data_IF_384635687512
#
_entry.id   IF_384635687512
#
_cell.length_a   1.000
_cell.length_b   1.000
_cell.length_c   1.000
_cell.angle_alpha   90.00
_cell.angle_beta   90.00
_cell.angle_gamma   90.00
#
_symmetry.space_group_name_H-M   'P 1'
#
loop_
_entity.id
_entity.type
_entity.pdbx_description
1 polymer ?
#
# COMPACT_ATOMS: atom_id res chain seq x y z
N UNK A 1 18.76 16.94 12.15
CA UNK A 1 18.20 14.97 12.36
C UNK A 1 16.61 15.88 13.38
N UNK A 2 16.06 15.61 13.01
CA UNK A 2 14.50 15.69 13.23
C UNK A 2 13.82 14.63 13.91
N UNK A 3 12.57 14.67 15.12
CA UNK A 3 11.07 13.21 14.99
C UNK A 3 10.60 13.48 13.89
N UNK A 4 10.05 11.99 13.55
CA UNK A 4 8.78 12.04 12.65
C UNK A 4 7.92 12.41 13.19
N UNK A 5 6.88 13.63 12.23
CA UNK A 5 5.45 14.04 13.13
C UNK A 5 5.01 12.79 13.71
N UNK A 6 4.15 13.38 15.05
CA UNK A 6 3.70 11.82 15.64
C UNK A 6 2.03 12.66 16.63
N UNK A 7 1.12 12.19 16.70
CA UNK A 7 0.20 12.04 17.71
C UNK A 7 0.89 12.31 18.99
N UNK A 8 0.73 13.16 20.39
CA UNK A 8 1.00 13.14 21.25
C UNK A 8 0.18 11.57 22.21
N UNK A 9 -0.83 11.52 21.98
CA UNK A 9 -1.93 10.45 22.37
C UNK A 9 -2.47 9.47 21.70
N UNK A 10 -2.28 8.07 21.67
CA UNK A 10 -3.04 6.87 20.52
C UNK A 10 -4.99 7.56 20.59
N UNK A 11 -5.18 7.40 18.98
CA UNK A 11 -6.54 7.80 19.14
C UNK A 11 -7.36 6.31 19.45
N UNK A 12 -8.40 6.65 20.01
CA UNK A 12 -9.51 6.00 20.28
C UNK A 12 -9.76 5.25 19.24
N UNK A 13 -10.01 3.54 19.05
CA UNK A 13 -10.63 2.91 17.80
C UNK A 13 -11.72 1.62 18.84
N UNK A 14 -12.47 1.03 18.22
CA UNK A 14 -13.49 -0.01 18.58
C UNK A 14 -12.48 -1.26 18.92
N UNK A 15 -12.67 -2.03 19.52
CA UNK A 15 -11.88 -3.21 19.46
C UNK A 15 -12.11 -4.31 18.76
N UNK A 16 -13.70 -4.23 17.97
CA UNK A 16 -14.38 -4.89 17.51
C UNK A 16 -14.08 -4.95 16.22
N UNK A 17 -13.77 -3.33 15.48
CA UNK A 17 -13.61 -3.35 14.32
C UNK A 17 -12.23 -3.37 14.40
N UNK A 18 -11.12 -3.21 14.69
CA UNK A 18 -10.02 -3.96 15.19
C UNK A 18 -9.35 -5.33 14.59
N UNK A 19 -10.28 -5.79 15.14
CA UNK A 19 -10.14 -7.25 14.96
C UNK A 19 -10.82 -7.86 13.38
N UNK A 20 -11.80 -6.78 13.15
CA UNK A 20 -12.43 -6.77 12.06
C UNK A 20 -11.30 -6.96 11.15
N UNK A 21 -10.69 -5.55 10.99
CA UNK A 21 -9.62 -4.71 10.32
C UNK A 21 -8.09 -5.87 9.86
N UNK A 22 -7.80 -7.20 11.43
CA UNK A 22 -7.02 -7.68 11.55
C UNK A 22 -7.45 -9.20 10.85
N UNK A 23 -8.57 -9.08 10.61
CA UNK A 23 -9.71 -11.38 10.06
C UNK A 23 -8.78 -10.70 8.57
N UNK A 24 -9.21 -9.57 8.11
CA UNK A 24 -9.33 -8.84 6.74
C UNK A 24 -7.48 -9.73 6.16
N UNK A 25 -6.75 -9.08 6.96
CA UNK A 25 -5.49 -9.52 6.36
C UNK A 25 -4.91 -10.72 5.74
N UNK A 26 -5.02 -12.14 6.36
CA UNK A 26 -4.61 -12.99 5.68
C UNK A 26 -5.75 -13.12 4.60
N UNK A 27 -7.10 -12.71 4.21
CA UNK A 27 -7.83 -12.56 3.47
C UNK A 27 -7.21 -11.98 2.06
N UNK A 28 -6.95 -10.82 2.09
CA UNK A 28 -6.26 -9.97 1.37
C UNK A 28 -4.86 -10.30 0.80
N UNK A 29 -4.29 -10.83 1.33
CA UNK A 29 -3.33 -11.66 1.65
C UNK A 29 -3.22 -12.62 0.06
N UNK A 30 -3.71 -13.60 0.11
CA UNK A 30 -4.40 -14.63 -0.65
C UNK A 30 -5.32 -14.25 -1.84
N UNK A 31 -5.97 -13.16 -1.44
CA UNK A 31 -6.77 -12.60 -2.56
C UNK A 31 -5.67 -12.02 -3.92
N UNK A 32 -4.47 -11.01 -3.29
CA UNK A 32 -3.86 -10.41 -3.66
C UNK A 32 -2.78 -11.80 -4.73
N UNK A 33 -2.60 -12.73 -4.17
CA UNK A 33 -1.91 -13.56 -4.76
C UNK A 33 -2.59 -14.21 -5.94
N UNK A 34 -3.92 -14.95 -5.34
CA UNK A 34 -4.42 -15.17 -6.79
C UNK A 34 -5.10 -13.95 -7.30
N UNK A 35 -5.16 -13.03 -7.94
CA UNK A 35 -5.45 -12.11 -8.63
C UNK A 35 -4.35 -12.13 -9.87
N UNK A 36 -3.29 -11.89 -8.76
CA UNK A 36 -1.58 -11.66 -9.47
C UNK A 36 -1.18 -12.58 -10.60
N UNK A 37 -2.10 -14.07 -10.64
CA UNK A 37 -1.68 -15.12 -11.23
C UNK A 37 -2.93 -15.04 -12.21
N UNK A 38 -4.05 -14.23 -12.55
CA UNK A 38 -4.60 -14.05 -13.89
C UNK A 38 -4.38 -12.80 -14.70
N UNK A 39 -3.23 -13.26 -15.15
CA UNK A 39 -3.01 -12.45 -16.32
C UNK A 39 -4.02 -11.73 -17.15
N UNK A 40 -4.95 -12.01 -18.21
CA UNK A 40 -5.64 -11.70 -18.63
C UNK A 40 -6.64 -10.94 -17.99
N UNK A 41 -7.21 -10.90 -16.41
CA UNK A 41 -7.82 -10.05 -15.78
C UNK A 41 -6.84 -8.45 -16.20
N UNK A 42 -5.68 -8.86 -15.16
CA UNK A 42 -4.77 -7.55 -15.21
C UNK A 42 -4.65 -6.73 -16.42
N UNK A 43 -4.33 -7.58 -17.34
CA UNK A 43 -4.63 -6.87 -18.75
C UNK A 43 -5.91 -6.31 -19.75
N UNK A 44 -6.69 -6.71 -19.13
CA UNK A 44 -7.80 -6.48 -19.61
C UNK A 44 -8.91 -5.02 -19.16
N UNK A 45 -8.66 -5.56 -17.55
CA UNK A 45 -8.85 -4.34 -16.30
C UNK A 45 -8.26 -3.09 -16.54
N UNK A 46 -6.81 -2.98 -16.95
CA UNK A 46 -6.32 -1.78 -17.42
C UNK A 46 -6.13 -1.51 -18.77
N UNK A 47 -6.69 -1.96 -20.11
CA UNK A 47 -5.99 -1.88 -21.18
C UNK A 47 -6.57 -0.24 -21.74
N UNK A 48 -7.93 0.45 -21.18
CA UNK A 48 -8.22 1.58 -21.11
C UNK A 48 -7.43 2.61 -20.14
N UNK A 49 -7.08 2.64 -19.66
CA UNK A 49 -5.86 3.31 -18.31
C UNK A 49 -4.55 3.75 -19.25
N UNK A 50 -4.12 2.37 -19.59
CA UNK A 50 -2.61 2.02 -20.48
C UNK A 50 -2.86 3.72 -21.39
N UNK A 51 -3.98 3.47 -22.34
CA UNK A 51 -4.28 4.67 -23.31
C UNK A 51 -3.86 5.76 -22.77
N UNK A 52 -4.27 6.41 -21.46
CA UNK A 52 -3.89 7.65 -21.05
C UNK A 52 -3.03 7.85 -19.70
N UNK A 53 -2.56 6.61 -19.20
CA UNK A 53 -1.72 6.51 -18.30
C UNK A 53 -0.73 6.04 -18.29
N UNK A 54 0.46 6.88 -19.09
CA UNK A 54 1.91 6.01 -19.55
C UNK A 54 2.45 5.68 -18.69
N UNK A 55 2.13 6.15 -17.13
CA UNK A 55 3.10 4.89 -15.98
C UNK A 55 2.72 3.65 -16.03
N UNK A 56 0.98 3.46 -15.66
CA UNK A 56 0.64 2.10 -15.76
C UNK A 56 0.82 1.59 -17.17
N UNK A 57 0.93 2.08 -18.04
CA UNK A 57 1.10 1.42 -19.35
C UNK A 57 2.36 0.93 -19.70
N UNK A 58 3.56 1.38 -18.93
CA UNK A 58 4.98 1.06 -18.75
C UNK A 58 5.29 -0.32 -17.59
N UNK A 59 4.58 -0.50 -16.60
CA UNK A 59 4.00 -1.73 -15.86
C UNK A 59 3.27 -2.69 -16.41
N UNK A 60 2.47 -2.35 -17.58
CA UNK A 60 1.43 -3.53 -18.39
C UNK A 60 2.93 -3.99 -19.55
N UNK A 61 3.99 -3.02 -19.35
CA UNK A 61 4.51 -3.45 -20.66
C UNK A 61 5.57 -4.34 -20.19
N UNK A 62 5.88 -3.96 -18.78
CA UNK A 62 6.84 -5.45 -18.04
C UNK A 62 6.05 -6.41 -17.58
N UNK A 63 5.17 -6.42 -17.37
CA UNK A 63 4.37 -7.72 -16.88
C UNK A 63 4.02 -8.65 -18.21
N UNK A 64 3.45 -8.33 -19.69
CA UNK A 64 3.25 -8.49 -20.70
C UNK A 64 4.33 -9.23 -21.59
N UNK A 65 5.75 -8.69 -20.78
CA UNK A 65 7.26 -9.24 -21.33
C UNK A 65 7.11 -10.83 -20.49
N UNK A 66 6.64 -10.42 -19.57
CA UNK A 66 7.00 -11.58 -18.17
C UNK A 66 6.07 -12.73 -19.29
N UNK A 67 4.86 -12.40 -19.17
CA UNK A 67 4.08 -13.83 -19.96
C UNK A 67 4.97 -14.12 -20.94
N UNK A 68 5.45 -13.30 -22.42
CA UNK A 68 6.14 -13.64 -23.19
C UNK A 68 7.22 -14.46 -22.91
N UNK A 69 8.17 -14.36 -22.22
CA UNK A 69 8.55 -15.10 -21.72
C UNK A 69 8.07 -16.62 -20.80
N UNK A 70 7.42 -16.66 -20.14
CA UNK A 70 6.59 -17.85 -20.17
C UNK A 70 7.55 -17.77 -18.27
N UNK A 71 7.81 -17.29 -17.84
CA UNK A 71 8.04 -16.86 -16.57
C UNK A 71 7.75 -17.60 -15.34
N UNK A 72 7.75 -18.60 -14.61
CA UNK A 72 6.66 -18.87 -13.66
C UNK A 72 7.76 -18.74 -12.10
N UNK A 73 7.03 -17.65 -11.48
CA UNK A 73 7.37 -17.46 -9.99
C UNK A 73 7.06 -18.47 -8.96
N UNK A 74 8.10 -19.31 -8.74
CA UNK A 74 7.28 -20.10 -7.94
C UNK A 74 7.57 -20.17 -6.48
N UNK A 75 8.30 -19.01 -6.12
CA UNK A 75 8.15 -18.49 -4.62
C UNK A 75 7.44 -16.83 -4.88
N UNK A 76 6.81 -16.48 -4.15
CA UNK A 76 5.85 -15.15 -3.84
C UNK A 76 6.03 -14.61 -3.04
N UNK A 77 6.46 -13.05 -2.95
CA UNK A 77 6.27 -12.39 -1.45
C UNK A 77 5.52 -11.37 -1.55
N UNK A 78 4.72 -11.22 -0.99
CA UNK A 78 4.04 -10.08 -0.05
C UNK A 78 4.25 -9.27 0.92
N UNK A 79 4.79 -8.00 1.35
CA UNK A 79 4.44 -7.48 1.88
C UNK A 79 3.31 -6.05 1.92
N UNK A 80 2.26 -6.08 2.51
CA UNK A 80 1.17 -5.31 2.27
C UNK A 80 0.50 -4.37 3.16
N UNK A 81 0.03 -3.22 3.05
CA UNK A 81 -1.07 -2.88 3.67
C UNK A 81 -2.28 -2.28 3.39
N UNK A 82 -3.16 -2.83 3.83
CA UNK A 82 -4.35 -2.68 4.09
C UNK A 82 -5.19 -1.47 4.66
N UNK A 83 -5.43 -0.54 4.17
CA UNK A 83 -5.93 0.98 4.66
C UNK A 83 -7.49 1.21 5.12
N UNK A 84 -7.71 1.78 5.77
CA UNK A 84 -8.97 1.83 6.50
C UNK A 84 -9.74 3.16 6.99
N UNK A 85 -10.98 3.29 7.25
CA UNK A 85 -11.35 4.56 7.46
C UNK A 85 -12.47 3.83 8.46
N UNK A 86 -13.02 4.24 9.59
CA UNK A 86 -14.48 3.97 9.88
C UNK A 86 -15.06 5.23 9.73
N UNK A 87 -16.27 4.92 9.44
CA UNK A 87 -17.58 5.87 8.51
C UNK A 87 -18.40 6.01 10.17
N UNK A 88 -18.21 7.80 9.86
CA UNK A 88 -19.54 7.89 11.24
C UNK A 88 -20.73 7.60 11.46
N UNK A 89 -21.06 7.91 10.24
CA UNK A 89 -22.62 7.88 9.98
C UNK A 89 -23.36 6.27 9.99
N UNK A 90 -22.43 5.35 8.68
CA UNK A 90 -22.62 3.71 8.95
C UNK A 90 -21.89 3.27 9.82
N UNK A 91 -21.31 3.44 10.77
CA UNK A 91 -20.23 2.48 11.70
C UNK A 91 -19.58 1.65 11.40
N UNK A 92 -19.20 1.75 10.31
CA UNK A 92 -18.65 0.58 8.87
C UNK A 92 -17.08 1.27 8.94
N UNK A 93 -16.13 -0.32 9.01
CA UNK A 93 -15.29 -0.02 8.46
C UNK A 93 -14.91 -0.45 7.08
N UNK A 94 -14.51 1.20 6.36
CA UNK A 94 -14.15 0.75 4.91
C UNK A 94 -12.78 0.73 4.43
N UNK A 95 -12.11 0.08 3.65
CA UNK A 95 -11.26 -0.02 2.85
C UNK A 95 -10.84 1.46 2.04
N UNK A 96 -9.96 2.06 2.25
CA UNK A 96 -9.28 3.41 1.40
C UNK A 96 -8.64 3.11 0.55
N UNK A 97 -7.58 1.88 0.65
CA UNK A 97 -6.79 1.63 -0.31
C UNK A 97 -6.07 -0.24 -0.14
N UNK A 98 -5.64 -0.70 -1.09
CA UNK A 98 -4.55 -1.81 -0.68
C UNK A 98 -3.01 -1.84 -0.82
N UNK A 99 -2.26 -1.18 -0.55
CA UNK A 99 -0.80 -0.71 -0.94
C UNK A 99 0.23 -2.38 -0.64
N UNK A 100 0.10 -2.65 -2.39
CA UNK A 100 0.78 -4.03 -2.73
C UNK A 100 2.46 -3.58 -2.82
N UNK A 101 2.80 -2.18 -3.27
CA UNK A 101 3.94 -2.09 -2.96
C UNK A 101 5.17 -1.11 -2.23
N UNK A 102 5.94 -1.50 -1.84
CA UNK A 102 6.63 -0.10 -0.72
C UNK A 102 5.72 0.30 0.58
N UNK A 103 5.14 -0.65 0.97
CA UNK A 103 4.33 -0.31 2.13
C UNK A 103 5.17 0.16 3.46
N UNK A 104 5.03 1.30 3.25
CA UNK A 104 6.38 1.88 4.65
C UNK A 104 5.74 2.34 5.98
N UNK A 105 6.42 2.87 6.36
CA UNK A 105 5.96 2.59 8.36
C UNK A 105 6.01 1.72 9.33
N UNK A 106 6.23 0.59 8.20
CA UNK A 106 6.44 -0.66 9.59
C UNK A 106 7.25 -0.35 10.58
N UNK A 107 8.53 0.16 10.67
CA UNK A 107 9.63 0.16 11.78
C UNK A 107 9.07 1.22 12.51
N UNK A 108 9.10 2.71 12.05
CA UNK A 108 8.10 3.71 12.84
C UNK A 108 6.94 3.60 13.48
N UNK A 109 5.87 3.15 12.71
CA UNK A 109 4.81 2.04 13.62
C UNK A 109 5.24 1.72 14.72
N UNK A 110 5.64 0.51 14.86
CA UNK A 110 6.01 0.14 16.34
C UNK A 110 7.04 1.01 17.30
N UNK A 111 7.77 1.71 17.05
CA UNK A 111 8.56 2.97 17.81
C UNK A 111 6.86 4.15 18.63
N UNK A 112 6.01 4.27 17.36
CA UNK A 112 4.99 5.13 17.86
C UNK A 112 4.18 4.23 18.79
N UNK A 113 3.99 3.04 18.61
CA UNK A 113 2.86 2.25 19.58
C UNK A 113 4.14 2.55 20.78
N UNK A 114 5.05 1.74 21.02
CA UNK A 114 6.08 2.18 22.20
C UNK A 114 6.14 3.76 23.19
N UNK A 115 6.42 4.20 22.16
CA UNK A 115 6.00 5.53 22.63
C UNK A 115 5.01 6.14 23.32
N UNK A 116 4.00 5.98 22.76
CA UNK A 116 2.44 5.82 23.39
C UNK A 116 1.97 4.98 24.66
N UNK A 117 3.03 3.60 24.68
CA UNK A 117 2.82 2.61 25.96
C UNK A 117 3.40 3.70 27.05
N UNK A 118 4.89 4.10 26.83
CA UNK A 118 5.64 4.80 27.93
C UNK A 118 5.26 5.63 28.06
N UNK A 119 4.34 6.84 27.50
CA UNK A 119 3.50 7.91 27.95
C UNK A 119 2.09 7.76 28.83
N UNK A 120 1.40 6.66 28.49
CA UNK A 120 0.99 6.14 29.21
C UNK A 120 1.02 4.97 30.48
N UNK A 121 2.23 4.65 30.81
CA UNK A 121 3.07 4.32 31.98
C UNK A 121 3.48 5.36 32.77
N UNK A 122 3.74 6.36 32.33
CA UNK A 122 4.11 7.86 33.26
C UNK A 122 3.03 8.10 33.28
N UNK A 123 2.29 8.57 32.26
CA UNK A 123 0.95 9.77 32.65
C UNK A 123 -0.23 8.94 32.78
N UNK A 124 -0.57 8.04 32.70
CA UNK A 124 -1.82 7.50 32.46
C UNK A 124 -2.90 6.86 33.23
N UNK A 125 -2.68 7.00 34.73
CA UNK A 125 -3.16 7.54 35.91
C UNK A 125 -3.65 8.58 36.03
N UNK A 126 -3.01 9.94 35.80
CA UNK A 126 -3.85 11.84 35.40
C UNK A 126 -4.41 11.29 34.35
N UNK A 127 -4.35 10.59 32.77
CA UNK A 127 -5.30 10.59 31.89
C UNK A 127 -6.61 9.56 32.08
N UNK A 128 -6.69 8.92 32.71
CA UNK A 128 -7.62 7.74 32.92
C UNK A 128 -7.10 6.78 31.99
N UNK A 129 -6.07 6.00 31.71
CA UNK A 129 -5.88 5.64 30.74
C UNK A 129 -4.46 4.10 30.95
N UNK A 130 -4.99 2.99 30.06
CA UNK A 130 -3.59 2.31 30.62
C UNK A 130 -3.23 2.09 29.49
N UNK A 131 -1.60 1.46 29.30
CA UNK A 131 -1.11 0.91 28.24
C UNK A 131 -1.19 -0.19 27.78
N UNK A 132 -1.81 -1.02 28.18
CA UNK A 132 -2.50 -2.53 27.53
C UNK A 132 -3.50 -2.31 26.86
N UNK A 133 -4.37 -0.47 26.49
CA UNK A 133 -5.47 -0.18 25.81
C UNK A 133 -4.58 -0.29 24.47
N UNK A 134 -3.05 0.17 24.19
CA UNK A 134 -2.46 0.31 23.06
C UNK A 134 -1.54 -1.41 22.59
N UNK A 135 -2.26 -1.63 21.84
CA UNK A 135 -1.85 -2.92 21.32
C UNK A 135 -0.88 -3.00 20.62
N UNK A 136 0.05 -4.26 20.95
CA UNK A 136 1.49 -4.47 20.32
C UNK A 136 1.72 -4.36 19.12
N UNK A 137 2.91 -3.70 18.85
CA UNK A 137 3.17 -3.78 17.30
C UNK A 137 4.50 -4.54 16.81
N UNK A 138 4.35 -5.49 15.81
CA UNK A 138 5.57 -6.21 15.92
C UNK A 138 5.71 -6.06 14.28
N UNK A 139 5.19 -5.45 13.58
CA UNK A 139 5.71 -5.16 11.70
C UNK A 139 6.96 -5.43 11.15
N UNK A 140 7.73 -4.28 12.29
CA UNK A 140 9.28 -4.44 11.37
C UNK A 140 9.47 -5.92 11.49
N UNK A 141 9.95 -6.52 12.85
CA UNK A 141 10.05 -7.86 12.89
C UNK A 141 9.32 -8.86 12.48
N UNK A 142 8.13 -9.05 11.84
CA UNK A 142 7.52 -9.90 11.08
C UNK A 142 7.67 -9.51 9.36
N UNK A 143 8.17 -8.39 8.83
CA UNK A 143 8.13 -8.15 7.73
C UNK A 143 9.75 -8.53 7.71
N UNK A 144 10.71 -8.32 8.70
CA UNK A 144 11.78 -8.95 8.32
C UNK A 144 12.39 -10.44 8.79
N UNK A 145 11.60 -11.03 9.18
CA UNK A 145 10.72 -12.66 8.96
C UNK A 145 10.27 -13.23 7.97
N UNK A 146 9.68 -12.36 7.04
CA UNK A 146 9.13 -12.72 5.81
C UNK A 146 9.82 -12.48 4.34
N UNK A 147 10.90 -11.37 4.58
CA UNK A 147 11.95 -11.49 3.88
C UNK A 147 13.04 -12.70 3.86
N UNK A 148 13.71 -12.96 5.72
CA UNK A 148 14.45 -13.75 5.65
C UNK A 148 14.22 -15.53 5.20
N UNK A 149 12.77 -15.43 5.82
CA UNK A 149 12.07 -16.95 4.99
C UNK A 149 11.79 -16.85 3.08
N UNK A 150 11.69 -15.41 2.51
CA UNK A 150 11.93 -15.69 1.27
C UNK A 150 13.47 -16.01 0.96
N UNK A 151 14.04 -15.08 1.37
CA UNK A 151 15.86 -15.32 1.41
C UNK A 151 15.75 -16.76 1.37
N UNK A 152 16.03 -17.36 2.54
CA UNK A 152 15.81 -19.19 2.68
C UNK A 152 15.16 -20.29 1.89
N UNK A 153 13.77 -19.44 1.07
CA UNK A 153 13.53 -20.65 0.31
C UNK A 153 13.95 -20.33 -1.04
N UNK A 154 15.16 -19.37 -1.30
CA UNK A 154 15.94 -19.10 -2.51
C UNK A 154 17.18 -19.77 -2.31
N UNK A 155 17.52 -20.59 -0.90
CA UNK A 155 18.31 -21.69 -0.95
C UNK A 155 19.59 -21.29 -1.68
N UNK A 156 20.40 -19.73 -1.27
CA UNK A 156 21.77 -19.66 -1.50
C UNK A 156 22.19 -18.73 -0.23
N UNK A 157 23.20 -19.24 0.46
CA UNK A 157 23.31 -18.77 1.52
C UNK A 157 24.35 -17.91 1.41
N UNK A 158 25.05 -17.51 0.39
CA UNK A 158 26.27 -16.47 -0.08
C UNK A 158 25.26 -15.61 -1.09
N UNK A 159 23.87 -15.27 -1.15
CA UNK A 159 23.00 -14.41 -1.47
C UNK A 159 22.70 -13.25 -0.17
N UNK A 160 21.90 -12.17 -0.94
CA UNK A 160 21.51 -10.92 -0.19
C UNK A 160 20.15 -10.81 -0.88
N UNK A 161 19.81 -10.01 -0.19
CA UNK A 161 18.75 -9.23 -0.15
C UNK A 161 19.24 -7.53 -0.87
N UNK A 162 18.47 -7.19 -1.38
CA UNK A 162 18.09 -5.62 -2.18
C UNK A 162 17.20 -5.25 -1.99
N UNK A 163 17.74 -3.94 -1.57
CA UNK A 163 16.22 -2.98 -1.38
C UNK A 163 16.41 -1.91 -2.21
N UNK A 164 16.10 -1.48 -3.28
CA UNK A 164 15.34 -0.59 -4.24
C UNK A 164 14.82 0.50 -3.70
N UNK A 165 15.77 1.32 -3.82
CA UNK A 165 15.39 2.54 -2.55
C UNK A 165 15.33 3.81 -3.92
N UNK A 166 14.71 5.27 -3.20
CA UNK A 166 15.02 6.32 -4.14
C UNK A 166 16.11 7.23 -3.92
N UNK A 167 16.90 8.35 -4.90
CA UNK A 167 18.39 8.43 -4.17
C UNK A 167 17.65 9.61 -3.16
N UNK A 168 17.30 9.95 -2.98
CA UNK A 168 16.52 11.22 -1.78
C UNK A 168 15.05 10.26 -0.90
N UNK A 169 15.59 9.41 0.21
CA UNK A 169 15.15 9.10 1.07
C UNK A 169 14.96 9.68 2.35
N UNK A 170 14.25 10.27 2.54
CA UNK A 170 13.83 11.06 3.78
C UNK A 170 13.62 10.44 4.98
N UNK A 171 12.77 9.11 4.58
CA UNK A 171 12.10 8.06 5.36
C UNK A 171 13.12 6.53 5.55
N UNK A 172 14.18 7.09 5.61
CA UNK A 172 15.42 6.30 5.51
C UNK A 172 15.59 5.23 6.48
N UNK A 173 15.92 5.86 7.25
CA UNK A 173 15.65 4.89 8.95
C UNK A 173 14.38 4.21 9.56
N UNK A 174 13.02 4.27 8.67
CA UNK A 174 12.00 3.61 8.63
C UNK A 174 12.58 1.88 7.82
N UNK A 175 13.36 1.83 6.94
CA UNK A 175 14.33 0.81 5.53
C UNK A 175 14.78 0.52 6.93
N UNK A 176 16.20 1.18 7.60
CA UNK A 176 17.13 0.62 8.22
C UNK A 176 16.89 -0.48 9.76
N UNK A 177 15.93 0.17 10.08
CA UNK A 177 15.16 -0.81 11.08
C UNK A 177 14.20 -2.20 10.75
N UNK A 178 14.08 -2.40 9.09
CA UNK A 178 14.08 -3.53 8.63
C UNK A 178 15.28 -4.79 8.66
N UNK A 179 16.62 -3.94 8.46
CA UNK A 179 18.00 -4.35 8.33
C UNK A 179 19.19 -3.86 7.64
N UNK A 180 20.43 -4.38 7.81
CA UNK A 180 21.16 -3.67 7.34
C UNK A 180 21.43 -4.01 5.69
N UNK A 181 20.63 -3.90 4.97
CA UNK A 181 20.96 -4.60 3.78
C UNK A 181 21.52 -3.88 2.65
N UNK A 182 21.92 -4.21 1.62
CA UNK A 182 22.46 -3.55 0.53
C UNK A 182 21.68 -2.73 -0.64
N UNK A 183 21.22 -1.53 -0.99
CA UNK A 183 20.46 -0.18 -1.15
C UNK A 183 21.15 0.37 -2.39
N UNK A 184 20.07 0.20 -3.29
CA UNK A 184 20.34 0.50 -4.66
C UNK A 184 19.63 1.47 -5.10
N UNK A 185 19.61 2.66 -6.01
CA UNK A 185 18.52 3.00 -6.91
C UNK A 185 18.10 2.32 -7.92
N UNK A 186 17.26 2.88 -8.91
CA UNK A 186 17.02 1.92 -9.93
C UNK A 186 18.65 2.31 -11.11
N UNK A 187 18.51 3.05 -11.50
CA UNK A 187 19.45 4.28 -11.92
C UNK A 187 21.27 3.47 -11.44
N UNK A 188 21.63 2.65 -10.13
CA UNK A 188 22.51 2.10 -9.93
C UNK A 188 22.75 0.72 -9.95
N UNK A 189 20.96 -0.38 -9.90
CA UNK A 189 20.43 -1.42 -10.75
C UNK A 189 21.02 -1.71 -11.81
N UNK A 190 20.34 -0.53 -12.99
CA UNK A 190 20.61 -0.39 -14.48
C UNK A 190 22.06 -0.48 -14.52
N UNK A 191 23.22 0.60 -14.26
CA UNK A 191 24.53 0.34 -14.45
C UNK A 191 25.57 -0.63 -13.60
N UNK A 192 25.39 -1.58 -12.82
CA UNK A 192 25.67 -2.28 -12.31
C UNK A 192 25.10 -3.94 -11.79
N UNK A 193 24.04 -3.56 -12.22
CA UNK A 193 23.19 -4.82 -12.62
C UNK A 193 23.88 -5.96 -13.48
N UNK A 194 23.81 -7.36 -13.29
CA UNK A 194 24.23 -8.40 -13.90
C UNK A 194 23.33 -9.36 -14.08
N UNK A 195 22.59 -9.93 -15.08
CA UNK A 195 21.99 -11.26 -16.00
C UNK A 195 22.52 -12.40 -16.16
N UNK A 196 22.83 -13.62 -15.25
CA UNK A 196 23.59 -14.75 -15.62
C UNK A 196 22.50 -15.38 -16.71
N UNK A 197 23.28 -16.06 -17.32
CA UNK A 197 22.41 -17.36 -18.18
C UNK A 197 21.24 -17.74 -17.76
N UNK A 198 21.57 -18.40 -16.41
CA UNK A 198 20.99 -18.92 -15.94
C UNK A 198 19.87 -18.37 -14.91
N UNK A 199 19.71 -17.14 -15.45
CA UNK A 199 18.61 -16.42 -14.96
C UNK A 199 19.08 -15.36 -13.60
N UNK A 200 20.43 -15.76 -12.68
CA UNK A 200 20.84 -15.36 -11.07
C UNK A 200 21.32 -13.75 -11.81
N UNK A 201 20.38 -13.36 -11.55
CA UNK A 201 20.60 -11.51 -11.19
C UNK A 201 21.94 -10.94 -9.77
N UNK A 202 22.86 -10.48 -10.10
CA UNK A 202 23.80 -10.32 -9.50
C UNK A 202 24.31 -8.43 -9.36
N UNK A 203 24.51 -8.23 -8.39
CA UNK A 203 24.73 -6.52 -8.18
C UNK A 203 26.02 -6.73 -7.23
N UNK A 204 26.97 -5.93 -7.86
CA UNK A 204 28.46 -5.96 -6.70
C UNK A 204 28.98 -7.08 -6.52
N UNK A 205 28.67 -7.97 -7.22
CA UNK A 205 28.97 -9.28 -7.63
C UNK A 205 28.89 -10.47 -6.65
N UNK A 206 27.24 -10.06 -6.29
CA UNK A 206 26.87 -10.67 -5.00
C UNK A 206 25.49 -10.86 -5.74
N UNK A 207 25.23 -12.70 -5.68
CA UNK A 207 23.58 -13.15 -5.94
C UNK A 207 22.72 -12.39 -5.46
N UNK A 208 21.60 -11.98 -6.07
CA UNK A 208 20.76 -11.24 -4.93
C UNK A 208 19.06 -12.44 -4.77
N UNK A 209 18.99 -12.80 -4.38
CA UNK A 209 17.57 -13.59 -4.02
C UNK A 209 16.50 -12.67 -3.61
N UNK A 210 16.66 -11.59 -2.82
CA UNK A 210 15.60 -11.28 -2.81
C UNK A 210 15.23 -9.66 -3.19
N UNK A 211 14.45 -9.05 -4.11
CA UNK A 211 14.05 -7.72 -4.58
C UNK A 211 12.89 -6.57 -3.24
N UNK A 212 13.35 -5.71 -2.56
CA UNK A 212 12.16 -5.66 -1.96
C UNK A 212 12.31 -4.06 -2.06
N UNK A 213 11.38 -3.64 -2.57
CA UNK A 213 10.90 -1.91 -3.58
C UNK A 213 11.15 -1.44 -2.56
N UNK A 214 11.24 -0.31 -2.31
CA UNK A 214 10.42 0.86 -1.50
C UNK A 214 11.02 2.38 -2.40
N UNK A 215 10.95 1.87 -3.58
CA UNK A 215 11.14 3.04 -4.87
C UNK A 215 9.99 2.37 -5.97
N UNK A 216 10.20 2.83 -6.86
CA UNK A 216 9.33 2.48 -8.33
C UNK A 216 8.20 2.10 -8.54
N UNK A 217 7.08 3.13 -7.36
CA UNK A 217 5.75 3.01 -7.42
C UNK A 217 5.66 4.74 -7.95
N UNK A 218 6.06 5.08 -8.00
CA UNK A 218 5.83 6.61 -9.12
C UNK A 218 6.59 6.96 -9.96
N UNK A 219 6.15 7.36 -11.23
CA UNK A 219 7.03 8.17 -12.28
C UNK A 219 8.17 9.32 -11.96
N UNK A 220 8.18 9.71 -10.81
CA UNK A 220 9.46 10.19 -10.68
C UNK A 220 10.39 9.48 -10.58
N UNK A 221 10.10 7.79 -10.05
CA UNK A 221 11.51 7.43 -9.77
C UNK A 221 11.96 6.78 -10.89
N UNK A 222 11.58 6.97 -12.21
CA UNK A 222 11.76 6.80 -13.52
C UNK A 222 12.09 8.62 -14.00
N UNK A 223 13.02 8.93 -14.00
CA UNK A 223 13.27 9.81 -14.58
C UNK A 223 14.15 9.61 -16.05
N UNK A 224 14.33 8.17 -16.50
CA UNK A 224 14.89 8.14 -18.04
C UNK A 224 14.58 6.38 -18.38
N UNK A 225 15.13 5.69 -19.26
CA UNK A 225 15.16 4.60 -19.69
C UNK A 225 15.57 3.50 -18.88
N UNK A 226 16.53 3.97 -18.10
CA UNK A 226 17.54 3.32 -17.53
C UNK A 226 16.95 3.02 -16.31
N UNK A 227 15.74 3.32 -15.49
CA UNK A 227 15.33 2.89 -14.76
C UNK A 227 14.39 1.68 -14.43
N UNK A 228 13.60 1.81 -16.02
CA UNK A 228 12.78 1.04 -16.19
C UNK A 228 13.51 -0.28 -16.93
N UNK A 229 14.78 0.04 -17.66
CA UNK A 229 15.44 -1.62 -18.13
C UNK A 229 15.57 -2.06 -16.70
N UNK A 230 16.48 -1.61 -15.34
CA UNK A 230 16.43 -1.48 -14.46
C UNK A 230 14.88 -2.77 -13.87
N UNK A 231 14.28 -2.06 -13.64
CA UNK A 231 12.81 -3.00 -13.42
C UNK A 231 13.00 -3.78 -14.25
N UNK A 232 12.72 -4.18 -15.48
CA UNK A 232 12.51 -5.16 -15.81
C UNK A 232 13.58 -5.92 -15.99
N UNK A 233 14.89 -5.88 -15.81
CA UNK A 233 16.05 -6.80 -15.41
C UNK A 233 15.58 -7.22 -14.32
N UNK A 234 15.40 -6.83 -13.00
CA UNK A 234 14.98 -7.39 -11.85
C UNK A 234 14.08 -8.48 -11.95
N UNK A 235 12.96 -7.90 -13.09
CA UNK A 235 11.39 -8.47 -13.26
C UNK A 235 11.56 -9.94 -13.79
N UNK A 236 12.85 -10.23 -14.69
CA UNK A 236 13.36 -11.23 -15.54
C UNK A 236 13.96 -12.12 -14.81
N UNK A 237 14.96 -11.66 -13.55
CA UNK A 237 15.96 -12.41 -12.94
C UNK A 237 14.79 -13.73 -11.65
N UNK A 238 15.57 -14.38 -11.71
CA UNK A 238 15.46 -15.41 -10.60
C UNK A 238 15.25 -15.11 -9.40
N UNK A 239 15.76 -14.22 -8.87
CA UNK A 239 15.40 -12.88 -7.70
C UNK A 239 13.96 -13.38 -7.34
N UNK A 240 13.72 -13.30 -5.88
CA UNK A 240 11.99 -13.38 -5.67
C UNK A 240 11.77 -12.06 -5.15
N UNK A 241 10.27 -11.09 -6.22
CA UNK A 241 10.39 -9.64 -6.26
C UNK A 241 9.22 -9.66 -4.82
N UNK A 242 9.54 -8.38 -4.26
CA UNK A 242 8.53 -7.84 -2.87
C UNK A 242 8.10 -6.48 -3.67
N UNK A 243 7.15 -6.66 -4.07
CA UNK A 243 6.54 -7.34 -4.71
C UNK A 243 7.19 -7.55 -6.43
N UNK A 244 6.47 -8.75 -6.93
CA UNK A 244 6.40 -8.71 -8.07
C UNK A 244 5.79 -7.70 -9.26
N UNK A 245 6.04 -7.49 -10.62
CA UNK A 245 5.27 -6.49 -11.60
C UNK A 245 3.69 -6.83 -11.21
N UNK A 246 3.32 -7.92 -11.33
CA UNK A 246 1.47 -8.41 -11.18
C UNK A 246 1.00 -8.03 -9.87
N UNK A 247 1.73 -8.14 -8.79
CA UNK A 247 1.52 -7.74 -6.97
C UNK A 247 1.21 -6.13 -7.42
N UNK A 248 2.37 -5.59 -8.33
CA UNK A 248 2.35 -4.35 -8.36
C UNK A 248 1.12 -3.94 -8.99
N UNK A 249 0.85 -4.43 -10.60
CA UNK A 249 -0.61 -4.08 -10.86
C UNK A 249 -2.15 -4.24 -9.89
N UNK A 250 -2.27 -5.29 -8.87
CA UNK A 250 -3.00 -5.44 -8.47
C UNK A 250 -3.20 -4.46 -7.36
N UNK A 251 -2.23 -4.23 -6.54
CA UNK A 251 -2.19 -2.30 -5.67
C UNK A 251 -2.87 -1.73 -6.92
N UNK A 252 -3.15 -1.23 -8.15
CA UNK A 252 -3.83 0.26 -8.71
C UNK A 252 -5.10 0.02 -8.17
N UNK A 253 -5.49 1.66 -7.99
CA UNK A 253 -6.68 1.68 -7.58
C UNK A 253 -7.86 1.10 -8.68
N UNK A 254 -7.99 0.78 -10.13
CA UNK A 254 -8.59 0.58 -11.17
C UNK A 254 -9.03 -1.25 -10.58
N UNK A 255 -7.71 -1.88 -10.13
CA UNK A 255 -8.00 -3.17 -9.89
C UNK A 255 -8.80 -3.28 -8.73
N UNK A 256 -8.94 -2.44 -7.53
CA UNK A 256 -9.46 -2.20 -6.36
C UNK A 256 -10.83 -1.81 -6.85
N UNK A 257 -11.79 -1.16 -7.75
CA UNK A 257 -12.75 -0.93 -8.33
C UNK A 257 -13.06 -2.32 -9.58
N UNK A 258 -12.53 -2.65 -10.09
CA UNK A 258 -12.50 -3.80 -10.57
C UNK A 258 -13.11 -4.81 -9.41
N UNK A 259 -12.26 -5.24 -8.59
CA UNK A 259 -12.75 -6.23 -7.57
C UNK A 259 -14.23 -6.46 -7.24
N UNK A 260 -14.61 -4.65 -6.30
CA UNK A 260 -15.72 -4.40 -5.90
C UNK A 260 -16.97 -4.54 -6.65
N UNK A 261 -16.62 -4.88 -8.33
CA UNK A 261 -17.62 -5.59 -8.80
C UNK A 261 -18.48 -6.77 -8.56
N UNK A 262 -19.70 -6.96 -9.21
CA UNK A 262 -20.79 -8.20 -8.43
C UNK A 262 -20.27 -9.34 -9.22
N UNK A 263 -19.81 -10.14 -8.38
CA UNK A 263 -19.69 -11.55 -8.59
C UNK A 263 -18.26 -11.88 -9.26
N UNK A 264 -17.17 -10.94 -9.28
CA UNK A 264 -15.74 -10.52 -9.47
C UNK A 264 -14.59 -11.47 -8.45
N UNK A 265 -15.32 -11.35 -6.89
CA UNK A 265 -14.91 -11.72 -6.00
C UNK A 265 -14.53 -13.43 -5.61
N UNK A 266 -15.65 -13.94 -6.59
CA UNK A 266 -16.15 -15.30 -6.59
C UNK A 266 -15.23 -16.12 -7.63
N UNK A 267 -14.73 -15.33 -8.51
CA UNK A 267 -13.37 -16.01 -9.51
C UNK A 267 -12.37 -16.22 -8.64
N UNK A 268 -11.68 -15.48 -7.85
CA UNK A 268 -10.53 -15.43 -7.11
C UNK A 268 -10.59 -16.10 -5.61
N UNK A 269 -11.95 -15.98 -5.08
CA UNK A 269 -12.18 -17.08 -3.74
C UNK A 269 -12.99 -17.79 -3.85
N UNK A 270 -13.10 -18.64 -2.90
CA UNK A 270 -14.12 -19.77 -2.98
C UNK A 270 -14.85 -19.58 -1.46
N UNK A 271 -14.56 -19.48 -0.72
CA UNK A 271 -15.07 -19.32 0.85
C UNK A 271 -15.63 -18.01 1.08
N UNK A 272 -17.44 -18.45 0.85
CA UNK A 272 -18.15 -17.39 0.66
C UNK A 272 -18.09 -16.18 2.42
N UNK A 273 -17.52 -16.90 3.25
CA UNK A 273 -17.63 -15.98 4.44
C UNK A 273 -16.38 -14.69 4.62
N UNK A 274 -15.10 -15.29 4.00
CA UNK A 274 -14.07 -14.75 3.20
C UNK A 274 -14.96 -13.28 2.02
N UNK A 275 -15.22 -13.96 1.25
CA UNK A 275 -15.80 -12.99 0.30
C UNK A 275 -17.15 -11.79 1.43
N UNK A 276 -17.94 -12.12 1.94
CA UNK A 276 -18.70 -11.60 2.59
C UNK A 276 -17.88 -10.77 3.52
N UNK A 277 -16.86 -11.58 4.17
CA UNK A 277 -15.76 -10.06 5.25
C UNK A 277 -15.11 -8.84 4.10
N UNK A 278 -14.94 -9.09 2.83
CA UNK A 278 -14.25 -8.56 2.35
C UNK A 278 -15.13 -7.33 1.66
N UNK A 279 -16.53 -7.82 1.13
CA UNK A 279 -17.85 -7.10 1.02
C UNK A 279 -17.72 -5.84 1.54
N UNK A 280 -18.15 -6.64 2.86
CA UNK A 280 -18.42 -5.41 4.28
C UNK A 280 -17.38 -4.46 4.01
N UNK A 281 -16.02 -4.62 3.98
CA UNK A 281 -15.11 -3.54 3.85
C UNK A 281 -15.16 -2.74 2.46
N UNK A 282 -15.65 -3.01 1.93
CA UNK A 282 -15.60 -2.49 0.55
C UNK A 282 -17.00 -0.53 0.48
N UNK A 283 -16.19 -0.26 0.27
CA UNK A 283 -16.54 1.64 0.29
C UNK A 283 -17.64 1.57 -1.52
N UNK A 284 -18.26 2.53 -1.83
CA UNK A 284 -18.66 2.47 -2.97
C UNK A 284 -17.38 3.20 -4.26
N UNK A 285 -17.61 1.85 -5.22
CA UNK A 285 -16.17 2.15 -6.13
C UNK A 285 -16.77 2.25 -7.34
N UNK A 286 -16.33 2.57 -8.36
CA UNK A 286 -16.85 3.42 -9.31
C UNK A 286 -16.02 3.18 -10.84
N UNK A 287 -16.32 3.05 -11.86
CA UNK A 287 -15.55 2.78 -13.01
C UNK A 287 -16.42 4.27 -13.59
N UNK A 288 -15.65 5.34 -14.13
CA UNK A 288 -16.42 6.30 -14.58
C UNK A 288 -16.97 6.34 -16.41
N UNK A 289 -17.15 5.30 -16.90
CA UNK A 289 -17.49 4.59 -18.22
C UNK A 289 -19.27 4.99 -17.72
N UNK A 290 -19.70 4.49 -16.48
CA UNK A 290 -21.01 4.50 -16.12
C UNK A 290 -21.34 6.06 -15.63
N UNK A 291 -22.45 6.26 -16.88
CA UNK A 291 -23.00 7.84 -16.92
C UNK A 291 -23.78 8.20 -15.91
N UNK A 292 -24.42 7.09 -15.30
CA UNK A 292 -25.24 7.92 -14.05
C UNK A 292 -24.82 7.97 -12.93
N UNK A 293 -23.19 7.28 -12.56
CA UNK A 293 -22.41 7.93 -11.51
C UNK A 293 -21.86 8.93 -11.52
N UNK A 294 -21.34 9.32 -12.66
CA UNK A 294 -20.68 10.65 -13.51
C UNK A 294 -21.95 11.69 -13.17
N UNK A 295 -22.42 11.20 -13.88
CA UNK A 295 -24.16 12.36 -13.14
C UNK A 295 -23.72 12.55 -12.07
N UNK A 296 -24.07 11.78 -11.06
CA UNK A 296 -24.14 11.89 -9.50
C UNK A 296 -22.73 12.66 -9.13
N UNK A 297 -21.73 12.00 -9.74
CA UNK A 297 -20.34 12.48 -9.17
C UNK A 297 -20.24 14.59 -9.36
N UNK A 298 -20.85 14.70 -10.65
CA UNK A 298 -20.99 16.36 -10.75
C UNK A 298 -22.06 16.70 -10.47
N UNK A 299 -23.23 16.26 -9.93
CA UNK A 299 -24.05 16.86 -8.87
C UNK A 299 -23.73 17.22 -6.98
N UNK A 300 -23.32 15.97 -6.74
CA UNK A 300 -22.63 15.62 -5.17
C UNK A 300 -21.25 15.66 -5.41
N UNK A 301 -20.30 16.80 -6.06
CA UNK A 301 -18.76 16.40 -5.87
C UNK A 301 -18.44 15.86 -4.66
N UNK A 302 -18.90 16.47 -3.37
CA UNK A 302 -18.32 16.77 -2.09
C UNK A 302 -18.29 15.20 -1.61
N UNK A 303 -19.68 14.42 -2.02
CA UNK A 303 -19.30 12.81 -1.26
C UNK A 303 -18.49 11.88 -2.21
N UNK A 304 -17.72 12.39 -2.95
CA UNK A 304 -16.78 11.51 -3.78
C UNK A 304 -15.34 11.86 -3.40
N UNK A 305 -14.43 10.83 -4.17
CA UNK A 305 -13.07 11.06 -4.06
C UNK A 305 -12.58 10.62 -5.64
N UNK A 306 -12.03 11.30 -6.29
CA UNK A 306 -11.53 10.68 -7.64
C UNK A 306 -10.01 10.30 -7.31
N UNK A 307 -9.24 9.19 -7.89
CA UNK A 307 -8.35 8.60 -7.62
C UNK A 307 -7.78 7.99 -8.84
N UNK A 308 -6.26 8.56 -9.82
CA UNK A 308 -5.76 8.08 -10.31
C UNK A 308 -4.84 6.88 -10.24
N UNK A 309 -4.28 6.32 -10.93
CA UNK A 309 -3.52 5.03 -10.61
C UNK A 309 -2.19 5.76 -9.80
N UNK A 310 -1.83 6.47 -8.79
CA UNK A 310 -0.60 6.79 -8.14
C UNK A 310 -0.91 5.89 -6.97
N UNK A 311 0.22 6.16 -6.29
CA UNK A 311 0.14 5.64 -4.76
C UNK A 311 1.39 6.77 -4.10
N UNK A 312 1.66 6.70 -2.63
CA UNK A 312 2.27 7.45 -2.22
C UNK A 312 1.34 8.89 -1.75
N UNK A 313 0.44 9.19 -1.66
CA UNK A 313 -0.26 9.87 -1.40
C UNK A 313 -0.13 11.29 -2.38
N UNK A 314 -0.57 12.39 -1.79
CA UNK A 314 -0.91 13.63 -3.21
C UNK A 314 -1.81 14.02 -4.19
N UNK A 315 -2.25 12.84 -4.42
CA UNK A 315 -2.86 12.49 -5.98
C UNK A 315 -4.48 12.70 -6.34
N UNK A 316 -4.63 12.68 -5.26
CA UNK A 316 -6.51 12.54 -5.39
C UNK A 316 -7.04 13.86 -5.45
N UNK A 317 -8.46 13.95 -6.11
CA UNK A 317 -9.02 14.80 -5.94
C UNK A 317 -10.14 15.05 -5.46
N UNK A 318 -10.38 16.26 -4.76
CA UNK A 318 -12.12 15.58 -3.95
C UNK A 318 -12.67 17.41 -3.58
N UNK A 319 -13.77 17.21 -3.93
CA UNK A 319 -14.71 18.61 -3.54
C UNK A 319 -15.53 18.95 -5.23
N UNK A 320 -15.20 20.24 -5.15
CA UNK A 320 -15.27 21.19 -6.42
C UNK A 320 -14.37 20.67 -7.58
N UNK A 321 -13.33 20.55 -7.21
CA UNK A 321 -12.22 20.22 -7.85
C UNK A 321 -12.26 18.85 -8.98
N UNK A 322 -12.94 17.95 -8.20
CA UNK A 322 -13.83 16.66 -8.95
C UNK A 322 -14.49 17.12 -10.02
N UNK A 323 -15.77 17.86 -9.80
CA UNK A 323 -16.39 18.28 -10.93
C UNK A 323 -16.00 19.16 -12.33
N UNK A 324 -15.10 19.79 -11.44
CA UNK A 324 -14.10 20.30 -12.66
C UNK A 324 -13.51 19.68 -13.81
N UNK A 325 -12.60 18.47 -12.75
CA UNK A 325 -11.90 17.57 -13.15
C UNK A 325 -12.95 16.68 -14.25
N UNK A 326 -13.93 16.51 -14.12
CA UNK A 326 -15.12 15.52 -14.81
C UNK A 326 -15.37 16.20 -16.08
N UNK A 327 -15.96 17.58 -15.99
CA UNK A 327 -16.22 18.52 -16.70
C UNK A 327 -15.16 18.68 -17.76
N UNK A 328 -13.69 18.61 -17.70
CA UNK A 328 -12.35 18.95 -18.50
C UNK A 328 -12.26 17.36 -18.61
N UNK A 329 -12.42 16.29 -19.00
CA UNK A 329 -12.14 15.35 -19.13
C UNK A 329 -13.31 14.98 -20.56
N UNK A 330 -14.91 15.33 -19.55
CA UNK A 330 -16.26 15.03 -20.65
C UNK A 330 -15.72 15.87 -22.23
N UNK A 331 -15.22 17.60 -21.77
CA UNK A 331 -14.66 18.05 -23.21
C UNK A 331 -13.26 18.11 -23.84
N UNK A 332 -12.42 17.19 -23.27
CA UNK A 332 -11.39 16.88 -24.13
C UNK A 332 -11.87 15.27 -24.89
N UNK A 333 -13.19 14.91 -24.31
CA UNK A 333 -13.64 13.36 -24.94
C UNK A 333 -13.53 12.07 -24.64
N UNK A 334 -13.79 12.19 -23.36
CA UNK A 334 -13.92 11.51 -22.46
C UNK A 334 -12.82 10.78 -22.41
N UNK A 335 -12.01 10.31 -23.18
CA UNK A 335 -11.06 9.04 -23.15
C UNK A 335 -9.93 9.23 -21.67
N UNK A 336 -9.60 10.61 -21.07
CA UNK A 336 -9.07 10.67 -19.63
C UNK A 336 -9.49 10.13 -18.48
N UNK A 337 -10.94 9.85 -18.53
CA UNK A 337 -12.23 8.88 -17.43
C UNK A 337 -11.18 7.89 -17.02
N UNK A 338 -10.57 6.80 -18.31
CA UNK A 338 -9.65 5.70 -17.48
C UNK A 338 -9.12 5.75 -17.21
N UNK A 339 -8.09 6.98 -16.60
CA UNK A 339 -6.83 6.99 -16.16
C UNK A 339 -7.73 7.13 -14.36
N UNK A 340 -8.70 7.51 -13.75
CA UNK A 340 -9.08 7.92 -12.56
C UNK A 340 -10.44 6.58 -12.35
N UNK A 341 -10.48 6.29 -11.13
CA UNK A 341 -11.64 5.46 -10.39
C UNK A 341 -12.42 6.97 -9.54
N UNK A 342 -13.69 6.68 -9.77
CA UNK A 342 -14.28 7.02 -8.27
C UNK A 342 -14.76 6.02 -7.09
N UNK A 343 -14.63 7.13 -5.87
CA UNK A 343 -14.41 5.88 -4.77
C UNK A 343 -16.05 6.91 -3.71
N UNK A 344 -16.67 6.27 -3.04
CA UNK A 344 -17.59 6.86 -2.20
C UNK A 344 -16.47 7.96 -1.21
N UNK A 345 -16.79 8.95 -0.86
CA UNK A 345 -15.76 9.54 0.21
C UNK A 345 -16.21 9.39 1.65
N UNK A 346 -15.53 8.90 2.50
CA UNK A 346 -15.74 8.56 3.50
C UNK A 346 -15.73 9.45 4.46
N UNK A 347 -16.45 9.66 5.66
CA UNK A 347 -16.66 10.77 6.75
C UNK A 347 -16.34 10.32 7.95
N UNK A 348 -14.79 10.04 8.72
CA UNK A 348 -15.18 9.36 10.25
C UNK A 348 -14.96 10.71 11.04
N UNK A 349 -15.43 9.87 12.10
CA UNK A 349 -15.60 11.12 13.41
C UNK A 349 -14.57 11.56 13.40
N UNK A 350 -14.40 13.13 13.90
CA UNK A 350 -12.84 13.82 13.90
C UNK A 350 -12.94 14.65 15.61
N UNK A 351 -11.25 13.91 15.99
CA UNK A 351 -11.17 13.75 17.86
C UNK A 351 -9.86 14.55 17.93
N UNK A 352 -10.36 16.03 18.55
CA UNK A 352 -9.46 16.86 19.31
C UNK A 352 -8.01 16.04 19.99
N UNK A 353 -6.99 16.06 18.88
CA UNK A 353 -5.74 15.48 18.84
C UNK A 353 -4.38 16.37 19.17
N UNK A 354 -3.63 16.48 19.61
CA UNK A 354 -2.36 16.87 19.96
C UNK A 354 -0.97 16.91 18.82
N UNK A 355 -1.38 17.13 17.59
CA UNK A 355 -0.39 16.87 16.80
C UNK A 355 1.28 17.30 17.21
N UNK A 356 2.44 16.66 17.50
CA UNK A 356 3.58 17.38 17.17
C UNK A 356 4.34 17.12 16.20
N UNK A 357 5.25 18.24 15.70
CA UNK A 357 6.02 18.08 14.65
C UNK A 357 6.86 19.68 14.73
N UNK A 358 8.43 19.09 14.55
CA UNK A 358 9.46 20.19 14.43
C UNK A 358 9.38 20.52 15.55
N UNK A 359 9.31 20.04 16.95
CA UNK A 359 9.34 20.37 18.26
C UNK A 359 8.06 21.24 18.58
N UNK A 360 6.76 21.45 17.73
CA UNK A 360 6.11 21.40 18.54
C UNK A 360 4.86 21.19 18.40
N UNK A 361 4.28 21.25 19.78
CA UNK A 361 2.75 20.72 19.58
C UNK A 361 1.41 21.64 19.71
N UNK A 362 0.63 20.85 18.47
CA UNK A 362 -0.23 22.08 18.20
C UNK A 362 -1.52 20.95 18.56
N UNK A 363 -2.91 21.65 19.18
CA UNK A 363 -3.96 20.98 19.08
C UNK A 363 -5.07 21.09 18.16
N UNK A 364 -5.56 20.33 17.18
CA UNK A 364 -6.78 20.19 15.94
C UNK A 364 -7.61 19.24 16.27
N UNK A 365 -8.52 19.71 15.60
CA UNK A 365 -9.88 18.40 15.42
C UNK A 365 -9.04 17.98 14.05
N UNK A 366 -8.72 16.56 14.27
CA UNK A 366 -8.47 15.39 13.21
C UNK A 366 -9.17 13.63 13.07
N UNK A 367 -8.35 13.61 12.16
CA UNK A 367 -9.49 11.86 11.59
C UNK A 367 -8.42 11.01 11.51
N UNK A 368 -8.23 9.73 11.55
CA UNK A 368 -7.34 8.85 11.94
C UNK A 368 -7.96 7.54 10.80
N UNK A 369 -6.63 7.25 10.02
CA UNK A 369 -6.59 6.25 8.92
C UNK A 369 -5.78 5.15 9.29
N UNK A 370 -6.32 3.56 10.10
CA UNK A 370 -6.37 2.46 10.05
C UNK A 370 -5.22 1.58 8.82
N UNK A 371 -4.22 1.47 9.09
CA UNK A 371 -3.33 0.75 7.91
C UNK A 371 -3.03 -0.93 9.18
N UNK A 372 -3.53 -2.33 8.24
CA UNK A 372 -2.94 -3.35 9.03
C UNK A 372 -2.15 -3.67 8.07
N UNK A 373 -1.05 -4.13 8.40
CA UNK A 373 0.04 -4.98 7.44
C UNK A 373 0.07 -6.41 7.17
N UNK A 374 -0.03 -7.13 6.35
CA UNK A 374 0.48 -8.27 5.93
C UNK A 374 1.30 -8.95 4.93
N UNK A 375 1.70 -10.08 4.98
CA UNK A 375 2.90 -10.85 5.44
C UNK A 375 3.06 -12.03 4.59
N UNK A 376 2.95 -12.48 3.22
CA UNK A 376 2.51 -13.49 2.81
C UNK A 376 3.42 -13.68 2.16
N UNK A 377 3.99 -15.24 1.68
CA UNK A 377 5.09 -16.00 1.57
C UNK A 377 4.49 -17.11 1.00
N UNK A 378 4.44 -18.08 -0.44
CA UNK A 378 4.28 -18.70 -0.89
C UNK A 378 5.82 -19.46 -1.76
N UNK A 379 5.78 -20.88 -1.73
CA UNK A 379 6.76 -21.95 -2.78
C UNK A 379 5.86 -22.64 -3.14
N UNK A 380 5.35 -22.66 -4.48
CA UNK A 380 4.33 -23.61 -4.84
C UNK A 380 3.35 -23.43 -4.97
N UNK A 381 2.78 -24.91 -4.37
CA UNK A 381 1.17 -24.66 -3.69
C UNK A 381 1.48 -24.74 -2.18
N UNK A 382 2.56 -24.69 -1.80
CA UNK A 382 2.83 -24.65 0.17
C UNK A 382 3.26 -23.07 0.64
N UNK A 383 1.75 -22.55 0.89
CA UNK A 383 1.79 -21.09 1.58
C UNK A 383 2.36 -21.64 3.22
N UNK A 384 3.66 -20.80 3.00
CA UNK A 384 4.77 -20.69 4.24
C UNK A 384 4.31 -19.79 4.95
N UNK A 385 3.71 -18.58 4.54
CA UNK A 385 3.15 -17.38 6.05
C UNK A 385 2.29 -17.00 5.15
N UNK A 386 1.04 -16.32 6.08
CA UNK A 386 0.30 -15.77 5.66
C UNK A 386 -0.47 -15.01 6.71
N UNK A 387 -0.03 -13.87 7.50
CA UNK A 387 0.01 -13.58 8.55
C UNK A 387 -0.51 -12.06 8.60
N UNK A 388 -1.63 -11.36 9.81
CA UNK A 388 -1.60 -10.17 9.98
C UNK A 388 0.24 -9.73 10.46
N UNK A 389 0.52 -8.65 10.58
CA UNK A 389 2.08 -8.55 10.60
C UNK A 389 1.62 -6.62 11.21
N UNK A 390 0.66 -6.44 12.98
CA UNK A 390 0.87 -5.59 13.03
C UNK A 390 0.52 -4.48 12.03
N UNK A 391 0.65 -2.75 12.93
CA UNK A 391 -0.85 -1.88 12.14
C UNK A 391 0.37 -0.27 12.10
N UNK A 392 -0.54 0.41 11.18
CA UNK A 392 -0.11 1.64 10.99
C UNK A 392 -1.24 2.51 12.07
N UNK A 393 -1.18 3.77 13.05
CA UNK A 393 -2.44 4.40 12.60
C UNK A 393 -1.85 5.72 11.87
N UNK A 394 -2.36 6.83 11.08
CA UNK A 394 -2.11 7.75 10.58
C UNK A 394 -3.08 8.78 11.11
N UNK A 395 -2.97 9.91 11.00
CA UNK A 395 -3.85 10.98 12.06
C UNK A 395 -3.54 12.24 11.30
N UNK A 396 -4.76 12.82 10.88
CA UNK A 396 -4.39 14.10 9.63
C UNK A 396 -5.26 15.14 10.42
N UNK A 397 -5.03 16.47 10.44
CA UNK A 397 -5.96 17.76 10.67
C UNK A 397 -7.45 17.18 9.74
N UNK A 398 -8.61 17.45 10.27
CA UNK A 398 -9.59 17.27 9.36
C UNK A 398 -10.29 17.99 8.07
N UNK A 399 -9.50 18.86 8.13
CA UNK A 399 -9.58 20.25 6.71
C UNK A 399 -8.31 19.00 5.73
N UNK A 400 -7.97 18.48 5.87
CA UNK A 400 -6.93 17.95 5.43
C UNK A 400 -7.21 16.96 4.16
N UNK A 401 -7.20 17.21 3.27
CA UNK A 401 -7.58 16.12 2.34
C UNK A 401 -6.74 15.14 1.92
N UNK A 402 -5.37 15.62 1.99
CA UNK A 402 -4.50 14.60 1.69
C UNK A 402 -3.99 13.78 3.36
N UNK A 403 -3.59 12.28 2.89
CA UNK A 403 -2.93 12.09 4.64
C UNK A 403 -1.63 11.01 4.51
N UNK A 404 -0.83 11.17 3.22
CA UNK A 404 0.32 10.93 3.76
C UNK A 404 1.72 11.64 4.23
N UNK A 405 2.12 10.70 5.67
CA UNK A 405 3.24 11.33 6.37
C UNK A 405 4.47 11.70 5.68
N UNK A 406 4.44 10.99 4.43
CA UNK A 406 6.36 11.13 4.05
C UNK A 406 5.93 12.74 2.75
N UNK A 407 4.36 12.71 2.69
CA UNK A 407 3.96 14.00 2.10
C UNK A 407 3.64 15.07 2.59
N UNK A 408 3.92 14.87 3.93
CA UNK A 408 3.63 16.26 5.32
C UNK A 408 2.52 16.28 5.63
N UNK A 409 1.22 15.89 4.96
CA UNK A 409 -0.21 15.62 5.33
C UNK A 409 -0.46 15.16 6.78
N UNK A 410 -0.01 14.08 6.60
CA UNK A 410 -0.38 13.39 8.78
C UNK A 410 0.53 13.19 9.50
N UNK A 411 0.40 12.68 10.19
CA UNK A 411 1.12 12.63 11.86
C UNK A 411 1.28 11.03 11.99
N UNK A 412 2.33 10.30 12.47
CA UNK A 412 2.23 9.05 13.24
C UNK A 412 1.05 8.76 14.12
N UNK A 413 0.60 7.66 14.25
CA UNK A 413 -0.15 7.76 15.75
C UNK A 413 -0.15 6.32 16.01
N UNK A 414 -0.62 5.58 17.22
CA UNK A 414 -1.10 4.20 17.37
C UNK A 414 -2.73 4.32 18.04
N UNK A 415 -3.63 3.69 18.11
CA UNK A 415 -4.86 3.34 18.34
C UNK A 415 -4.52 2.79 19.87
N UNK A 416 -5.51 3.26 20.91
CA UNK A 416 -6.27 2.88 22.26
C UNK A 416 -7.64 2.23 21.97
N UNK A 417 -7.67 0.88 22.06
CA UNK A 417 -8.60 0.09 22.32
C UNK A 417 -9.96 0.60 22.96
N UNK A 418 -11.33 0.36 22.76
CA UNK A 418 -11.96 0.92 23.61
C UNK A 418 -13.31 -0.31 23.07
#
# INVERSE_FOLDING_TARGET
MVHAPFALLPVSFPKSLWRQACELAPIFNELVDRVSLDSKFLQESLFRTREVDTFTGRLLDIHAKMLELNKTEDIRLGLHRSDYMLDSATKRLYQIELNTISASFPGLGCLVSELHRNLLNQFGKQLGLDSRGVPGNTSVSRFAEALAKAWNEYNDSSSIVLVVIKPEEHNMYDQYWLSTIIRKTLAEVDSEGELLPDGTFRIGGRTVAVVYFRSGYSPNDYPSESEWRARFLMEQSSAIKCPSISYHLVGTKKIQQELAKPNVLERFLDNKDDIEKLRKCFAGLWSLEDSEILEKAMESPESFVLKPQREGGGNNVYGEDVRETLAKLQQEGGRGLAAYILMQRIFPASALTHLVRDGTCRRDSAISELGIYGAYLRSKDKVLMNDQCGYLMRTKVSSSNEGGVAAGFAVLDSIYLT
#
